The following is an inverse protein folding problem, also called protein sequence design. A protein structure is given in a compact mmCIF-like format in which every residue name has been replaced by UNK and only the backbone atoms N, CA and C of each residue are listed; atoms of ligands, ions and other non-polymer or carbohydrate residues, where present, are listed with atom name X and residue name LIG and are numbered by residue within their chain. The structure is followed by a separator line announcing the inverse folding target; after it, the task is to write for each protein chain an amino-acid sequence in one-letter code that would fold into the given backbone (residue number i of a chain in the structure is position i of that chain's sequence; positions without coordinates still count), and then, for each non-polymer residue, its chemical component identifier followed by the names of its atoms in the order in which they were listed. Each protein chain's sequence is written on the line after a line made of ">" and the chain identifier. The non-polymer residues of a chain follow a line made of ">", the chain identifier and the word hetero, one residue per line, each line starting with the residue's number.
data_IF_844407977488
#
_entry.id   IF_844407977488
#
_cell.length_a   1.000
_cell.length_b   1.000
_cell.length_c   1.000
_cell.angle_alpha   90.00
_cell.angle_beta   90.00
_cell.angle_gamma   90.00
#
_symmetry.space_group_name_H-M   'P 1'
#
loop_
_entity.id
_entity.type
_entity.pdbx_description
1 polymer ?
#
# COMPACT_ATOMS: atom_id res chain seq x y z
N UNK A 1 23.74 41.27 22.97
CA UNK A 1 22.98 40.77 24.02
C UNK A 1 22.80 39.31 23.26
N UNK A 2 22.99 38.55 23.12
CA UNK A 2 22.81 36.88 22.34
C UNK A 2 21.89 36.37 23.11
N UNK A 3 20.38 36.10 22.75
CA UNK A 3 19.63 35.50 23.32
C UNK A 3 19.57 34.16 23.19
N UNK A 4 19.72 32.98 23.91
CA UNK A 4 19.66 31.44 24.39
C UNK A 4 18.36 31.35 23.64
N UNK A 5 18.20 30.50 22.69
CA UNK A 5 17.11 29.80 22.14
C UNK A 5 16.78 28.87 23.00
N UNK A 6 15.86 28.20 23.47
CA UNK A 6 15.93 26.84 23.62
C UNK A 6 15.91 25.62 23.30
N UNK A 7 16.54 25.13 23.65
CA UNK A 7 16.53 23.88 22.39
C UNK A 7 15.60 22.79 22.26
N UNK A 8 14.49 22.77 23.01
CA UNK A 8 12.58 23.12 22.17
C UNK A 8 12.22 23.58 21.21
N UNK A 9 12.94 24.65 20.56
CA UNK A 9 12.43 25.51 19.43
C UNK A 9 13.42 24.99 18.03
N UNK A 10 14.11 24.38 17.96
CA UNK A 10 14.87 23.64 17.11
C UNK A 10 13.82 22.63 16.58
N UNK A 11 13.30 22.18 17.56
CA UNK A 11 12.59 20.57 16.41
C UNK A 11 11.48 21.16 15.74
N UNK A 12 11.01 22.34 15.46
CA UNK A 12 9.70 22.45 14.92
C UNK A 12 9.44 23.92 13.61
N UNK A 13 10.95 24.30 13.34
CA UNK A 13 10.89 24.81 12.21
C UNK A 13 11.54 24.36 10.78
N UNK A 14 10.13 23.80 10.37
CA UNK A 14 10.25 22.77 8.92
C UNK A 14 11.17 24.71 8.27
N UNK A 15 12.29 24.34 7.77
CA UNK A 15 12.56 24.84 6.20
C UNK A 15 11.74 25.62 5.00
N UNK A 16 11.86 26.36 4.70
CA UNK A 16 11.18 26.92 3.55
C UNK A 16 11.03 25.57 2.09
N UNK A 17 12.38 25.12 2.80
CA UNK A 17 12.90 23.88 1.27
C UNK A 17 12.09 22.64 1.68
N UNK A 18 12.02 22.58 3.53
CA UNK A 18 10.70 21.41 3.24
C UNK A 18 9.55 21.21 3.16
N UNK A 19 8.87 22.44 2.70
CA UNK A 19 7.71 22.98 3.05
C UNK A 19 7.62 22.95 1.15
N UNK A 20 8.80 23.07 0.18
CA UNK A 20 8.64 23.08 -1.38
C UNK A 20 8.61 21.15 -1.75
N UNK A 21 9.70 20.73 -0.73
CA UNK A 21 9.35 19.09 -1.09
C UNK A 21 8.21 18.96 -1.00
N UNK A 22 7.23 18.89 0.23
CA UNK A 22 6.44 18.56 1.03
C UNK A 22 4.85 18.76 -0.03
N UNK A 23 5.17 19.88 -1.09
CA UNK A 23 4.40 20.31 -2.16
C UNK A 23 4.41 19.58 -3.12
N UNK A 24 5.85 19.33 -3.22
CA UNK A 24 5.79 18.52 -4.40
C UNK A 24 5.81 16.83 -4.90
N UNK A 25 5.60 16.50 -3.45
CA UNK A 25 5.25 14.78 -3.43
C UNK A 25 3.85 14.59 -3.34
N UNK A 26 3.83 14.18 -3.86
CA UNK A 26 2.35 12.95 -3.87
C UNK A 26 2.12 11.94 -2.67
N UNK A 27 2.25 12.00 -1.43
CA UNK A 27 2.42 10.57 -0.50
C UNK A 27 1.86 9.11 -1.47
N UNK A 28 2.06 8.28 -1.09
CA UNK A 28 1.70 6.90 -1.74
C UNK A 28 1.76 5.88 -0.28
N UNK A 29 0.49 5.41 0.01
CA UNK A 29 0.19 4.12 1.05
C UNK A 29 -0.18 3.12 0.55
N UNK A 30 0.15 2.38 0.98
CA UNK A 30 0.21 1.09 0.84
C UNK A 30 -0.45 -0.06 2.16
N UNK A 31 -1.53 -0.78 2.13
CA UNK A 31 -1.73 -1.58 2.87
C UNK A 31 -1.64 -3.00 2.00
N UNK A 32 -1.14 -3.98 2.80
CA UNK A 32 -1.00 -5.29 2.68
C UNK A 32 -1.35 -5.80 3.02
N UNK A 33 -2.33 -7.49 2.32
CA UNK A 33 -3.43 -8.37 3.15
C UNK A 33 -2.46 -9.39 2.81
N UNK A 34 -2.85 -10.32 4.19
CA UNK A 34 -2.15 -11.27 4.13
C UNK A 34 -3.27 -12.26 4.75
N UNK A 35 -3.03 -13.65 4.93
CA UNK A 35 -4.02 -14.50 6.10
C UNK A 35 -3.59 -14.79 7.65
N UNK A 36 -4.00 -15.01 8.60
CA UNK A 36 -3.90 -15.39 9.71
C UNK A 36 -2.27 -16.39 9.83
N UNK A 37 -2.67 -16.87 9.05
CA UNK A 37 -0.89 -17.76 8.96
C UNK A 37 0.07 -17.00 8.42
N UNK A 38 -0.06 -15.89 7.99
CA UNK A 38 1.26 -15.57 7.23
C UNK A 38 1.75 -16.34 5.38
N UNK A 39 0.50 -16.74 5.23
CA UNK A 39 1.17 -17.76 4.01
C UNK A 39 1.87 -16.76 2.69
N UNK A 40 0.98 -15.58 2.35
CA UNK A 40 1.52 -14.96 1.19
C UNK A 40 3.53 -14.67 1.79
N UNK A 41 3.00 -13.49 2.99
CA UNK A 41 4.61 -13.58 3.31
C UNK A 41 5.30 -14.77 3.61
N UNK A 42 5.24 -15.83 3.98
CA UNK A 42 6.36 -16.85 3.56
C UNK A 42 6.64 -17.13 2.41
N UNK A 43 5.36 -17.07 1.09
CA UNK A 43 5.49 -17.70 0.06
C UNK A 43 6.46 -17.14 -0.48
N UNK A 44 6.29 -15.34 -0.10
CA UNK A 44 6.97 -14.58 -0.86
C UNK A 44 8.18 -14.13 -0.51
N UNK A 45 8.80 -14.39 1.07
CA UNK A 45 10.30 -14.98 1.88
C UNK A 45 10.86 -15.52 1.55
N UNK A 46 10.23 -16.99 0.63
CA UNK A 46 11.38 -18.19 -0.04
C UNK A 46 10.75 -18.10 -1.19
N UNK A 47 10.68 -16.83 -2.26
CA UNK A 47 10.58 -16.08 -3.21
C UNK A 47 10.36 -17.83 -4.15
N UNK A 48 9.09 -18.40 -3.35
CA UNK A 48 8.10 -19.55 -4.15
C UNK A 48 7.57 -19.20 -5.61
N UNK A 49 7.62 -19.85 -6.78
CA UNK A 49 6.93 -19.85 -8.03
C UNK A 49 5.54 -19.65 -7.81
N UNK A 50 4.61 -18.43 -8.40
CA UNK A 50 3.37 -18.42 -8.12
C UNK A 50 3.06 -17.31 -7.14
N UNK A 51 4.54 -17.37 -5.97
CA UNK A 51 4.08 -16.49 -4.89
C UNK A 51 3.29 -14.68 -5.31
N UNK A 52 2.01 -14.81 -4.45
CA UNK A 52 1.10 -13.68 -4.83
C UNK A 52 1.69 -12.68 -3.32
N UNK A 53 0.95 -11.64 -3.72
CA UNK A 53 0.93 -10.33 -2.96
C UNK A 53 -0.06 -9.02 -3.00
N UNK A 54 -1.21 -8.93 -2.10
CA UNK A 54 -2.10 -8.71 -2.16
C UNK A 54 -1.65 -7.16 -1.61
N UNK A 55 -2.36 -6.36 -2.23
CA UNK A 55 -1.77 -5.11 -1.65
C UNK A 55 -3.53 -3.94 -2.19
N UNK A 56 -3.88 -3.41 -1.47
CA UNK A 56 -4.44 -1.79 -1.54
C UNK A 56 -3.99 -0.35 -1.23
N UNK A 57 -3.49 0.24 -2.57
CA UNK A 57 -3.00 1.31 -2.71
C UNK A 57 -3.38 2.71 -2.77
N UNK A 58 -3.32 3.95 -2.40
CA UNK A 58 -3.68 5.02 -2.75
C UNK A 58 -2.77 6.24 -2.79
N UNK A 59 -3.09 7.07 -3.30
CA UNK A 59 -2.49 8.52 -3.70
C UNK A 59 -2.90 9.79 -2.80
N UNK A 60 -2.05 10.49 -2.12
CA UNK A 60 -2.59 11.82 -1.02
C UNK A 60 -2.15 11.05 -0.01
N UNK A 61 -2.51 12.20 0.93
CA UNK A 61 -2.40 12.37 2.26
C UNK A 61 -3.19 12.04 3.06
N UNK A 62 -4.17 11.83 3.08
CA UNK A 62 -5.62 11.32 3.27
C UNK A 62 -5.71 9.94 2.62
N UNK A 63 -6.94 9.09 3.51
CA UNK A 63 -7.35 7.74 2.62
C UNK A 63 -8.26 8.25 1.87
N UNK A 64 -8.80 7.93 0.88
CA UNK A 64 -9.81 8.05 -0.13
C UNK A 64 -11.41 8.12 0.68
N UNK A 65 -12.38 8.77 0.37
CA UNK A 65 -13.61 8.59 0.72
C UNK A 65 -14.55 9.05 -0.20
N UNK A 66 -15.73 8.55 -0.28
CA UNK A 66 -17.01 8.32 -1.11
C UNK A 66 -16.34 7.72 -2.01
N UNK A 67 -16.18 8.33 -3.14
CA UNK A 67 -16.10 8.02 -4.39
C UNK A 67 -14.59 7.91 -4.74
N UNK A 68 -13.42 8.30 -3.69
CA UNK A 68 -12.15 8.16 -3.68
C UNK A 68 -11.82 7.19 -4.61
N UNK A 69 -11.06 6.70 -5.14
CA UNK A 69 -9.98 5.46 -5.93
C UNK A 69 -9.11 4.97 -4.80
N UNK A 70 -9.63 3.66 -4.79
CA UNK A 70 -8.31 2.62 -3.92
C UNK A 70 -7.68 1.48 -5.37
N UNK A 71 -6.85 1.66 -5.32
CA UNK A 71 -6.21 0.21 -6.18
C UNK A 71 -5.93 -0.58 -5.39
N UNK A 72 -6.61 -1.77 -6.11
CA UNK A 72 -6.62 -3.38 -5.64
C UNK A 72 -5.42 -3.78 -6.39
N UNK A 73 -4.37 -4.14 -5.95
CA UNK A 73 -2.98 -4.63 -6.83
C UNK A 73 -3.06 -5.99 -5.96
N UNK A 74 -2.58 -6.81 -7.13
CA UNK A 74 -2.09 -8.23 -6.83
C UNK A 74 -0.50 -8.55 -7.76
N UNK A 75 0.30 -8.69 -6.88
CA UNK A 75 1.70 -8.98 -7.95
C UNK A 75 2.12 -10.56 -7.80
N UNK A 76 2.11 -11.42 -8.88
CA UNK A 76 2.31 -12.82 -9.03
C UNK A 76 3.86 -12.82 -9.32
N UNK A 77 4.98 -13.95 -8.39
CA UNK A 77 6.15 -13.80 -8.70
C UNK A 77 6.00 -14.96 -9.40
N UNK A 78 7.08 -14.80 -10.90
CA UNK A 78 7.40 -15.64 -11.78
C UNK A 78 8.97 -15.57 -11.60
N UNK A 79 9.38 -17.34 -11.28
CA UNK A 79 11.02 -17.48 -11.25
C UNK A 79 11.44 -17.40 -12.72
N UNK A 80 13.12 -17.13 -12.96
CA UNK A 80 13.24 -17.15 -14.43
C UNK A 80 13.66 -18.13 -14.79
N UNK A 81 13.27 -19.49 -14.75
CA UNK A 81 12.96 -20.74 -15.18
C UNK A 81 11.80 -20.69 -15.78
N UNK A 82 10.63 -20.29 -15.35
CA UNK A 82 9.31 -20.22 -16.16
C UNK A 82 9.47 -19.18 -17.21
N UNK A 83 8.82 -19.65 -18.30
CA UNK A 83 8.38 -18.56 -19.31
C UNK A 83 7.80 -17.62 -19.05
N UNK A 84 7.17 -17.23 -17.77
CA UNK A 84 6.23 -15.97 -17.44
C UNK A 84 7.20 -15.10 -16.91
N UNK A 85 6.52 -14.12 -17.02
CA UNK A 85 7.01 -13.20 -16.25
C UNK A 85 6.28 -12.32 -15.60
N UNK A 86 6.88 -12.42 -14.38
CA UNK A 86 6.00 -11.40 -12.74
C UNK A 86 5.09 -10.81 -13.60
N UNK A 87 4.00 -11.07 -12.85
CA UNK A 87 2.86 -10.14 -13.38
C UNK A 87 2.41 -9.44 -12.53
N UNK A 88 2.16 -7.99 -12.69
CA UNK A 88 1.44 -6.84 -11.62
C UNK A 88 -0.15 -6.60 -12.23
N UNK A 89 -1.38 -7.32 -11.68
CA UNK A 89 -2.41 -6.42 -12.06
C UNK A 89 -3.09 -5.51 -11.05
N UNK A 90 -3.92 -4.30 -11.72
CA UNK A 90 -4.70 -3.39 -10.13
C UNK A 90 -6.01 -3.35 -11.03
N UNK A 91 -6.57 -3.20 -9.64
CA UNK A 91 -8.63 -3.03 -10.00
C UNK A 91 -8.50 -1.88 -9.19
N UNK A 92 -9.28 -0.94 -9.60
CA UNK A 92 -9.83 0.60 -9.39
C UNK A 92 -11.04 0.47 -8.82
N UNK A 93 -11.10 0.68 -8.02
CA UNK A 93 -12.32 0.04 -6.77
C UNK A 93 -12.25 1.71 -5.85
N UNK A 94 -13.96 2.11 -5.76
CA UNK A 94 -14.49 3.30 -5.16
C UNK A 94 -14.15 2.88 -4.10
N UNK A 95 -14.10 3.69 -3.02
CA UNK A 95 -13.70 3.28 -1.49
C UNK A 95 -15.15 2.94 -0.48
N UNK A 96 -16.14 3.93 -0.48
CA UNK A 96 -17.59 3.00 -0.69
C UNK A 96 -17.63 1.82 -1.09
N UNK A 97 -17.49 1.25 -1.63
CA UNK A 97 -17.20 -0.51 -2.48
C UNK A 97 -16.67 -1.15 -2.16
N UNK A 98 -15.09 -0.70 -1.15
CA UNK A 98 -14.09 -1.84 -0.78
C UNK A 98 -14.76 -2.78 0.55
N UNK A 99 -15.83 -1.84 1.29
CA UNK A 99 -16.11 -2.58 1.85
C UNK A 99 -16.66 -4.52 1.43
N UNK A 100 -17.43 -4.33 0.88
CA UNK A 100 -18.07 -5.42 -0.25
C UNK A 100 -16.98 -6.47 -0.88
N UNK A 101 -15.34 -6.01 -0.64
CA UNK A 101 -14.65 -6.58 -0.74
C UNK A 101 -13.61 -7.51 -0.10
N UNK A 102 -13.75 -7.03 1.20
CA UNK A 102 -13.17 -7.24 1.83
C UNK A 102 -14.16 -8.49 3.08
N UNK A 103 -15.35 -8.22 2.60
CA UNK A 103 -16.56 -8.82 3.31
C UNK A 103 -15.94 -10.57 3.67
N UNK A 104 -15.68 -11.04 4.46
CA UNK A 104 -15.79 -12.76 4.48
C UNK A 104 -16.92 -13.24 3.14
N UNK A 105 -16.56 -13.53 2.14
CA UNK A 105 -17.72 -14.57 1.23
C UNK A 105 -17.80 -15.75 1.99
N UNK A 106 -18.82 -15.97 2.20
CA UNK A 106 -18.70 -17.71 2.62
C UNK A 106 -18.40 -18.29 1.25
N UNK A 107 -17.77 -19.50 1.09
CA UNK A 107 -16.88 -19.85 -0.28
C UNK A 107 -18.24 -20.57 0.16
N UNK A 108 -19.20 -20.54 -1.09
CA UNK A 108 -20.11 -21.65 -1.63
C UNK A 108 -19.82 -22.26 -2.77
N UNK A 109 -19.25 -23.90 -2.25
CA UNK A 109 -18.62 -24.57 -3.31
C UNK A 109 -20.01 -24.75 -4.06
N UNK A 110 -20.05 -24.83 -5.17
CA UNK A 110 -20.90 -24.90 -6.00
C UNK A 110 -20.39 -26.56 -6.11
N UNK A 111 -21.76 -27.24 -6.12
CA UNK A 111 -21.68 -29.01 -6.67
C UNK A 111 -21.87 -28.76 -7.97
#
# INVERSE_FOLDING_TARGET
>A
KGTLTSKSDRLTRKSEGDKLWDSMVTPITSVYFDAADMSMYKKRLARMEGAELLRARWYGTKMPKGDGIIYLELKTHHEKWVANKSVKERAAVQEKDMRFFLQPVPWSAKE
#
